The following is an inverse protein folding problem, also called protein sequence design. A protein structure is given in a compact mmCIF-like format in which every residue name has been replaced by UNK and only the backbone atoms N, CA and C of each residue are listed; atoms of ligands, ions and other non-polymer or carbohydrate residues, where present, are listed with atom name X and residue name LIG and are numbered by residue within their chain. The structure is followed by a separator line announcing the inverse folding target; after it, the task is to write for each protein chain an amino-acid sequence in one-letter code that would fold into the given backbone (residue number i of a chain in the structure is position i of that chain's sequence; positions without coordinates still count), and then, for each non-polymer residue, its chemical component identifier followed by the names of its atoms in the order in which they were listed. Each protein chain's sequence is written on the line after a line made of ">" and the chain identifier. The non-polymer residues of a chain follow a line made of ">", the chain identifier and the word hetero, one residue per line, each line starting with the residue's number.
data_IF_585027396049
#
_entry.id   IF_585027396049
#
_cell.length_a   1.000
_cell.length_b   1.000
_cell.length_c   1.000
_cell.angle_alpha   90.00
_cell.angle_beta   90.00
_cell.angle_gamma   90.00
#
_symmetry.space_group_name_H-M   'P 1'
#
loop_
_entity.id
_entity.type
_entity.pdbx_description
1 polymer ?
#
# COMPACT_ATOMS: atom_id res chain seq x y z
N UNK A 1 -18.38 15.33 -28.42
CA UNK A 1 -18.01 14.88 -26.52
C UNK A 1 -18.81 14.22 -25.80
N UNK A 2 -18.17 13.32 -25.83
CA UNK A 2 -19.00 12.37 -24.45
C UNK A 2 -18.53 12.92 -23.46
N UNK A 3 -19.93 12.60 -22.49
CA UNK A 3 -21.28 13.26 -21.43
C UNK A 3 -19.64 12.42 -20.36
N UNK A 4 -19.37 13.50 -19.51
CA UNK A 4 -18.39 13.39 -18.53
C UNK A 4 -19.60 12.25 -17.71
N UNK A 5 -18.58 11.28 -16.96
CA UNK A 5 -19.60 10.20 -16.27
C UNK A 5 -19.47 10.99 -14.95
N UNK A 6 -20.89 10.58 -14.71
CA UNK A 6 -21.57 10.78 -13.01
C UNK A 6 -20.39 10.96 -11.78
N UNK A 7 -20.27 11.86 -10.63
CA UNK A 7 -19.80 11.06 -9.62
C UNK A 7 -19.85 10.32 -9.23
N UNK A 8 -21.00 9.83 -8.75
CA UNK A 8 -21.28 8.13 -8.41
C UNK A 8 -20.38 7.18 -9.65
N UNK A 9 -20.81 7.16 -10.50
CA UNK A 9 -20.09 6.26 -11.37
C UNK A 9 -18.14 6.13 -11.56
N UNK A 10 -17.85 7.48 -11.22
CA UNK A 10 -16.36 7.45 -10.99
C UNK A 10 -15.49 6.88 -9.64
N UNK A 11 -16.68 7.09 -8.81
CA UNK A 11 -16.30 6.23 -7.42
C UNK A 11 -16.36 5.13 -7.44
N UNK A 12 -17.50 3.96 -7.96
CA UNK A 12 -17.92 2.59 -8.65
C UNK A 12 -16.46 2.39 -8.85
N UNK A 13 -16.09 3.24 -10.23
CA UNK A 13 -15.22 2.55 -10.99
C UNK A 13 -13.47 2.80 -10.14
N UNK A 14 -13.71 3.48 -9.06
CA UNK A 14 -12.35 4.13 -8.31
C UNK A 14 -12.05 2.93 -7.17
N UNK A 15 -13.23 2.36 -6.58
CA UNK A 15 -13.58 1.18 -5.36
C UNK A 15 -13.50 0.32 -6.38
N UNK A 16 -13.28 -0.28 -7.68
CA UNK A 16 -13.40 -1.32 -8.21
C UNK A 16 -12.08 -1.81 -8.46
N UNK A 17 -11.06 -0.67 -8.98
CA UNK A 17 -9.79 -0.76 -8.98
C UNK A 17 -9.31 -0.47 -7.58
N UNK A 18 -9.69 0.00 -6.60
CA UNK A 18 -8.87 -0.46 -5.09
C UNK A 18 -8.99 -2.07 -4.80
N UNK A 19 -10.38 -2.72 -5.13
CA UNK A 19 -10.67 -3.94 -4.73
C UNK A 19 -9.38 -4.96 -5.63
N UNK A 20 -9.47 -4.95 -6.90
CA UNK A 20 -8.43 -5.41 -8.24
C UNK A 20 -7.41 -5.11 -7.71
N UNK A 21 -6.67 -4.09 -6.99
CA UNK A 21 -5.45 -3.54 -6.27
C UNK A 21 -4.87 -4.98 -5.53
N UNK A 22 -6.07 -4.84 -4.19
CA UNK A 22 -5.44 -5.21 -2.93
C UNK A 22 -5.28 -7.36 -3.32
N UNK A 23 -6.82 -8.04 -4.64
CA UNK A 23 -6.31 -8.97 -4.97
C UNK A 23 -4.64 -9.49 -5.93
N UNK A 24 -4.63 -8.21 -6.00
CA UNK A 24 -3.10 -8.42 -6.75
C UNK A 24 -1.98 -8.16 -5.58
N UNK A 25 -2.23 -7.78 -5.13
CA UNK A 25 -1.04 -7.21 -3.92
C UNK A 25 -1.19 -8.75 -3.22
N UNK A 26 -2.45 -9.43 -2.58
CA UNK A 26 -2.49 -10.59 -1.75
C UNK A 26 -1.35 -11.30 -2.78
N UNK A 27 -2.22 -11.96 -4.17
CA UNK A 27 -1.15 -12.83 -4.69
C UNK A 27 0.20 -12.48 -4.80
N UNK A 28 0.57 -11.65 -5.09
CA UNK A 28 2.29 -11.17 -5.04
C UNK A 28 3.19 -11.20 -3.71
N UNK A 29 2.19 -11.22 -2.83
CA UNK A 29 2.70 -11.28 -1.25
C UNK A 29 2.62 -12.40 -1.19
N UNK A 30 1.53 -13.46 -1.20
CA UNK A 30 1.71 -14.66 -0.63
C UNK A 30 2.23 -15.69 -1.30
N UNK A 31 2.62 -15.20 -2.80
CA UNK A 31 3.59 -15.87 -3.57
C UNK A 31 5.03 -15.23 -3.03
N UNK A 32 5.59 -14.66 -2.33
CA UNK A 32 7.17 -14.07 -2.11
C UNK A 32 7.44 -14.02 -0.54
N UNK A 33 6.10 -13.80 0.35
CA UNK A 33 6.57 -13.86 1.80
C UNK A 33 5.98 -14.88 2.73
N UNK A 34 6.89 -15.88 3.54
CA UNK A 34 6.72 -16.92 4.35
C UNK A 34 5.21 -16.85 5.38
N UNK A 35 4.11 -17.12 5.05
CA UNK A 35 3.03 -16.74 6.25
C UNK A 35 2.36 -16.13 5.74
N UNK A 36 2.71 -15.58 4.55
CA UNK A 36 1.56 -14.75 4.20
C UNK A 36 0.29 -15.05 3.64
N UNK A 37 -1.10 -15.39 4.20
CA UNK A 37 -2.24 -16.02 3.95
C UNK A 37 -3.76 -15.42 3.95
N UNK A 38 -4.26 -16.04 4.01
CA UNK A 38 -5.77 -15.37 4.03
C UNK A 38 -6.27 -14.57 5.67
N UNK A 39 -5.44 -15.23 5.96
CA UNK A 39 -5.48 -14.53 7.71
C UNK A 39 -4.94 -12.91 7.88
N UNK A 40 -3.82 -13.09 7.02
CA UNK A 40 -3.70 -11.31 6.99
C UNK A 40 -4.39 -10.23 6.18
N UNK A 41 -5.43 -10.87 5.18
CA UNK A 41 -6.46 -9.79 4.86
C UNK A 41 -7.31 -9.19 5.63
N UNK A 42 -7.32 -7.88 5.86
CA UNK A 42 -8.21 -7.26 7.35
C UNK A 42 -9.36 -6.34 6.08
N UNK A 43 -9.12 -5.93 5.32
CA UNK A 43 -10.35 -4.90 4.36
C UNK A 43 -11.27 -5.97 4.38
N UNK A 44 -11.92 -5.13 3.62
CA UNK A 44 -13.63 -5.85 3.18
C UNK A 44 -13.84 -6.20 1.90
N UNK A 45 -12.54 -5.61 1.22
CA UNK A 45 -12.09 -6.52 -0.55
C UNK A 45 -11.74 -7.74 -0.56
N UNK A 46 -11.75 -8.31 0.80
CA UNK A 46 -11.34 -10.13 0.91
C UNK A 46 -12.66 -10.39 0.42
N UNK A 47 -14.39 -10.49 0.55
CA UNK A 47 -15.53 -11.33 0.65
C UNK A 47 -15.65 -10.97 -0.83
N UNK A 48 -14.88 -10.11 -1.77
CA UNK A 48 -14.77 -10.41 -3.20
C UNK A 48 -14.54 -12.13 -3.54
N UNK A 49 -13.43 -12.68 -2.84
CA UNK A 49 -12.71 -14.07 -3.15
C UNK A 49 -13.85 -14.94 -2.43
N UNK A 50 -14.90 -14.47 -1.51
CA UNK A 50 -16.03 -15.24 -1.00
C UNK A 50 -14.94 -15.93 0.43
N UNK A 51 -14.59 -14.88 0.90
CA UNK A 51 -13.87 -14.85 2.64
C UNK A 51 -14.71 -13.96 3.47
N UNK A 52 -15.01 -14.33 4.76
CA UNK A 52 -15.49 -13.73 5.76
C UNK A 52 -15.39 -11.90 5.36
N UNK A 53 -16.18 -11.17 5.93
CA UNK A 53 -16.26 -9.35 6.02
C UNK A 53 -15.04 -9.57 6.73
N UNK A 54 -14.34 -8.48 5.88
CA UNK A 54 -13.19 -7.05 6.49
C UNK A 54 -13.79 -6.07 7.45
N UNK A 55 -12.89 -5.17 7.42
CA UNK A 55 -12.84 -4.08 8.86
C UNK A 55 -12.00 -2.52 7.71
N UNK A 56 -12.89 -2.05 7.06
CA UNK A 56 -12.26 -0.96 6.26
C UNK A 56 -11.59 0.42 7.42
N UNK A 57 -12.02 0.52 8.64
CA UNK A 57 -11.58 1.30 9.56
C UNK A 57 -10.05 1.40 10.39
N UNK A 58 -9.79 0.07 10.14
CA UNK A 58 -8.57 -0.06 10.42
C UNK A 58 -7.61 0.81 9.98
N UNK A 59 -7.43 1.07 8.62
CA UNK A 59 -6.88 2.17 7.99
C UNK A 59 -5.21 1.29 7.34
N UNK A 60 -5.41 0.04 7.12
CA UNK A 60 -4.83 -0.88 6.41
C UNK A 60 -5.40 -2.10 5.56
N UNK A 61 -4.97 -2.80 4.87
CA UNK A 61 -5.70 -3.61 4.26
C UNK A 61 -5.15 -5.01 4.47
N UNK A 62 -4.01 -5.05 4.92
CA UNK A 62 -2.75 -6.53 5.38
C UNK A 62 -2.27 -6.31 6.64
N UNK A 63 -2.54 -7.20 7.61
CA UNK A 63 -1.54 -7.89 8.58
C UNK A 63 -0.68 -8.96 9.03
N UNK A 64 0.42 -8.28 8.77
CA UNK A 64 1.86 -9.40 8.60
C UNK A 64 2.77 -9.08 9.29
N UNK A 65 3.08 -10.73 10.01
CA UNK A 65 4.58 -10.54 10.80
C UNK A 65 5.50 -11.18 9.55
N UNK A 66 6.45 -9.85 9.94
CA UNK A 66 7.79 -10.08 8.80
C UNK A 66 8.78 -11.10 9.11
N UNK A 67 8.46 -11.93 9.00
CA UNK A 67 8.83 -13.53 9.97
C UNK A 67 10.42 -13.41 9.38
N UNK A 68 10.87 -13.03 7.87
CA UNK A 68 12.26 -13.47 7.79
C UNK A 68 13.13 -12.27 7.69
N UNK A 69 11.96 -10.63 7.61
CA UNK A 69 12.46 -9.56 7.16
C UNK A 69 12.30 -8.88 5.93
N UNK A 70 12.27 -9.91 5.16
CA UNK A 70 11.77 -9.95 3.72
C UNK A 70 11.28 -8.85 2.85
N UNK A 71 10.11 -8.43 3.71
CA UNK A 71 9.08 -7.30 3.27
C UNK A 71 9.78 -5.67 3.56
N UNK A 72 10.19 -5.78 5.10
CA UNK A 72 10.16 -4.55 6.13
C UNK A 72 11.53 -4.30 5.85
N UNK A 73 12.78 -5.54 5.98
CA UNK A 73 14.03 -5.55 6.99
C UNK A 73 14.41 -5.81 8.52
N UNK A 74 13.11 -5.57 9.09
CA UNK A 74 13.13 -6.03 10.50
C UNK A 74 12.28 -7.37 10.57
N UNK A 75 13.02 -8.51 10.96
CA UNK A 75 12.65 -9.88 11.05
C UNK A 75 11.40 -9.43 12.16
N UNK A 76 10.41 -10.57 12.02
CA UNK A 76 9.69 -10.55 13.39
C UNK A 76 8.55 -8.95 13.60
N UNK A 77 9.10 -8.43 12.71
CA UNK A 77 8.34 -6.93 12.91
C UNK A 77 6.48 -7.27 12.56
N UNK A 78 5.86 -6.49 13.03
CA UNK A 78 4.50 -6.18 12.54
C UNK A 78 4.33 -5.18 11.50
N UNK A 79 3.85 -5.46 10.35
CA UNK A 79 3.65 -4.61 9.31
C UNK A 79 2.12 -4.52 8.83
N UNK A 80 1.21 -3.24 9.21
CA UNK A 80 0.51 -2.47 8.53
C UNK A 80 0.81 -2.36 7.54
N UNK A 81 0.00 -2.54 6.16
CA UNK A 81 0.16 -3.12 4.82
C UNK A 81 -1.08 -2.31 4.02
N UNK A 82 -0.95 -1.33 3.30
CA UNK A 82 -2.17 -0.57 2.81
C UNK A 82 -1.89 -0.51 0.98
N UNK A 83 -2.60 -0.77 0.44
CA UNK A 83 -2.25 -0.91 -0.92
C UNK A 83 -2.96 0.25 -1.83
N UNK A 84 -2.25 1.03 -2.82
CA UNK A 84 -2.64 1.96 -3.46
C UNK A 84 -3.07 1.84 -4.87
N UNK A 85 -3.82 1.70 -5.66
CA UNK A 85 -4.20 1.14 -6.82
C UNK A 85 -4.11 2.00 -8.16
N UNK A 86 -3.55 1.94 -8.97
CA UNK A 86 -4.37 2.64 -10.52
C UNK A 86 -4.42 1.76 -11.39
N UNK A 87 -6.09 2.26 -12.40
CA UNK A 87 -5.97 1.52 -13.39
C UNK A 87 -4.97 1.30 -14.34
N UNK A 88 -4.34 2.29 -14.97
CA UNK A 88 -3.00 2.52 -15.55
C UNK A 88 -2.13 2.45 -15.18
N UNK A 89 -0.93 3.58 -15.80
CA UNK A 89 0.64 3.97 -15.67
C UNK A 89 0.41 4.78 -14.21
N UNK A 90 1.72 4.32 -13.17
CA UNK A 90 1.81 4.64 -12.02
C UNK A 90 1.45 6.62 -11.71
N UNK A 91 0.88 6.48 -10.90
CA UNK A 91 0.78 8.21 -10.58
C UNK A 91 1.93 8.56 -9.90
N UNK A 92 2.46 9.65 -9.78
CA UNK A 92 3.48 10.67 -9.10
C UNK A 92 2.85 10.55 -7.70
N UNK A 93 1.32 10.72 -7.47
CA UNK A 93 0.73 10.94 -6.33
C UNK A 93 -0.34 9.45 -5.91
N UNK A 94 -0.33 9.52 -4.72
CA UNK A 94 -1.20 8.60 -4.10
C UNK A 94 -2.23 9.30 -3.15
N UNK A 95 -3.20 9.17 -2.76
CA UNK A 95 -4.45 9.59 -1.57
C UNK A 95 -3.81 8.75 -0.77
N UNK A 96 -3.53 8.88 0.52
CA UNK A 96 -4.04 8.84 2.30
C UNK A 96 -4.48 9.07 2.87
N UNK A 97 -5.70 8.30 3.67
CA UNK A 97 -6.89 8.68 4.42
C UNK A 97 -5.90 9.26 5.65
N UNK A 98 -6.61 10.32 6.81
CA UNK A 98 -5.71 10.50 7.93
C UNK A 98 -5.94 9.68 8.63
N UNK A 99 -6.47 8.22 8.90
CA UNK A 99 -6.83 7.16 9.29
C UNK A 99 -5.17 6.41 9.09
N UNK A 100 -4.94 6.38 8.40
CA UNK A 100 -4.09 5.72 7.42
C UNK A 100 -2.66 6.31 7.74
N UNK A 101 -3.04 7.59 7.50
CA UNK A 101 -1.47 8.47 8.13
C UNK A 101 -0.81 8.42 9.95
N UNK A 102 -2.21 8.26 10.15
CA UNK A 102 -2.32 8.53 12.35
C UNK A 102 -1.75 7.23 12.19
N UNK A 103 -1.86 5.98 12.11
CA UNK A 103 -1.33 4.75 12.05
C UNK A 103 -0.23 4.47 11.29
N UNK A 104 0.20 5.55 10.52
CA UNK A 104 1.92 5.33 9.86
C UNK A 104 2.42 6.20 11.04
N UNK A 105 1.99 7.09 11.32
CA UNK A 105 2.87 7.85 12.65
C UNK A 105 3.30 7.13 14.06
N UNK A 106 2.04 6.17 13.84
CA UNK A 106 2.10 5.88 15.54
C UNK A 106 3.18 4.62 14.83
N UNK A 107 3.14 3.63 13.52
CA UNK A 107 3.82 2.55 13.44
C UNK A 107 5.53 2.96 13.24
N UNK A 108 5.65 4.93 13.55
CA UNK A 108 7.18 4.92 12.75
C UNK A 108 7.50 5.50 14.21
N UNK A 109 7.03 5.71 15.20
CA UNK A 109 7.54 5.55 16.39
C UNK A 109 7.48 4.49 17.35
N UNK A 110 7.22 3.46 16.89
CA UNK A 110 7.34 2.28 17.57
C UNK A 110 8.68 1.70 16.58
N UNK A 111 9.56 0.43 17.82
CA UNK A 111 9.99 -0.27 17.06
C UNK A 111 9.93 -1.81 16.87
N UNK A 112 8.76 -2.60 17.40
CA UNK A 112 8.55 -3.29 16.92
C UNK A 112 6.89 -3.58 15.39
N UNK A 113 6.62 -2.06 15.21
CA UNK A 113 5.73 -2.15 13.89
C UNK A 113 6.68 -1.20 12.55
N UNK A 114 5.39 -1.34 11.89
CA UNK A 114 6.02 -0.73 10.13
C UNK A 114 4.42 -0.73 9.76
N UNK A 115 4.75 0.85 8.96
CA UNK A 115 4.00 0.65 8.24
C UNK A 115 4.03 0.80 6.78
N UNK A 116 3.64 0.50 5.90
CA UNK A 116 4.31 0.38 4.13
C UNK A 116 3.06 0.42 3.07
N UNK A 117 3.41 0.79 2.37
CA UNK A 117 2.59 1.35 1.44
C UNK A 117 2.61 0.59 0.02
N UNK A 118 1.91 -0.39 -0.35
CA UNK A 118 2.37 -0.93 -1.80
C UNK A 118 1.59 -0.15 -2.66
N UNK A 119 2.02 -0.26 -3.93
CA UNK A 119 1.83 0.82 -5.19
C UNK A 119 1.43 -0.54 -6.29
N UNK A 120 0.26 -0.43 -6.44
CA UNK A 120 0.04 -1.22 -8.27
C UNK A 120 -0.51 -0.23 -8.90
N UNK A 121 0.29 -0.57 -10.43
CA UNK A 121 -0.58 -0.07 -11.19
C UNK A 121 -0.67 -1.16 -12.62
N UNK A 122 -1.44 -0.45 -13.44
CA UNK A 122 -1.63 -1.02 -14.95
C UNK A 122 -2.99 -2.08 -14.24
N UNK A 123 -3.69 -1.69 -13.49
CA UNK A 123 -5.11 -2.78 -13.42
C UNK A 123 -6.04 -3.39 -14.49
N UNK A 124 -6.34 -2.11 -15.07
CA UNK A 124 -7.10 -2.54 -16.12
C UNK A 124 -6.44 -2.96 -17.60
N UNK A 125 -4.85 -3.43 -17.49
CA UNK A 125 -4.08 -3.64 -18.25
C UNK A 125 -3.13 -4.58 -17.90
N UNK A 126 -1.91 -4.23 -17.97
CA UNK A 126 -1.13 -5.35 -17.60
C UNK A 126 -0.67 -4.82 -15.56
N UNK A 127 -1.08 -5.69 -14.94
CA UNK A 127 -0.80 -5.46 -13.02
C UNK A 127 0.27 -5.61 -13.04
N UNK A 128 0.77 -4.42 -11.96
CA UNK A 128 2.70 -4.24 -11.22
C UNK A 128 2.54 -4.34 -10.49
N UNK A 129 3.07 -4.60 -9.55
CA UNK A 129 3.33 -4.41 -8.03
C UNK A 129 4.66 -3.18 -8.29
N UNK A 130 4.26 -2.03 -8.48
CA UNK A 130 5.09 -0.94 -9.10
C UNK A 130 5.90 0.06 -7.85
N UNK A 131 5.34 -0.08 -6.60
CA UNK A 131 6.53 0.42 -5.73
C UNK A 131 5.54 -0.32 -4.37
N UNK A 132 6.85 -0.65 -3.36
CA UNK A 132 6.52 -0.55 -1.89
C UNK A 132 7.05 0.51 -0.96
N UNK A 133 6.60 0.76 -0.27
CA UNK A 133 7.34 2.35 0.24
C UNK A 133 7.12 1.79 2.26
N UNK A 134 7.98 1.45 2.36
CA UNK A 134 8.59 1.27 3.71
C UNK A 134 8.75 2.24 4.60
N UNK A 135 7.51 2.18 5.78
CA UNK A 135 7.67 3.18 6.85
C UNK A 135 7.55 4.85 5.86
N UNK A 136 6.39 5.48 5.28
CA UNK A 136 6.11 6.24 4.81
C UNK A 136 6.82 7.99 5.11
N UNK A 137 6.53 7.70 7.05
CA UNK A 137 6.95 8.76 7.55
C UNK A 137 8.40 9.34 7.33
N UNK A 138 9.06 8.47 7.33
CA UNK A 138 10.58 8.18 7.31
C UNK A 138 10.74 9.39 6.25
N UNK A 139 10.12 8.89 5.11
CA UNK A 139 10.59 9.72 3.82
C UNK A 139 9.95 10.65 3.49
N UNK A 140 8.74 11.26 4.40
CA UNK A 140 8.07 12.79 4.83
C UNK A 140 9.34 13.62 5.47
N UNK A 141 9.60 12.88 6.28
CA UNK A 141 10.41 13.51 7.50
C UNK A 141 12.09 14.37 6.95
N UNK A 142 12.34 13.14 5.86
CA UNK A 142 13.92 13.34 4.97
C UNK A 142 13.59 14.10 3.91
N UNK A 143 12.40 14.74 3.54
CA UNK A 143 11.79 15.46 2.39
C UNK A 143 12.15 14.79 1.32
N UNK A 144 12.10 13.20 1.26
CA UNK A 144 11.78 12.64 0.25
C UNK A 144 10.83 12.60 -0.63
N UNK A 145 9.69 12.57 0.66
CA UNK A 145 8.31 12.50 -0.04
C UNK A 145 7.82 13.94 0.42
N UNK A 146 6.71 14.56 -0.49
CA UNK A 146 6.03 15.52 0.09
C UNK A 146 4.55 15.66 1.02
N UNK A 147 4.12 15.45 1.80
CA UNK A 147 2.47 15.18 2.61
C UNK A 147 2.01 17.04 2.15
N UNK A 148 1.35 16.39 1.24
CA UNK A 148 0.05 17.95 1.00
C UNK A 148 -1.08 17.55 1.91
N UNK A 149 -1.68 18.44 3.17
CA UNK A 149 -2.82 18.10 3.73
C UNK A 149 -4.08 19.41 3.08
N UNK A 150 -3.56 19.93 2.42
CA UNK A 150 -4.50 21.08 1.86
C UNK A 150 -5.19 20.71 0.88
N UNK A 151 -4.28 19.84 0.06
CA UNK A 151 -5.38 19.16 -1.81
C UNK A 151 -6.31 17.75 -1.31
N UNK A 152 -6.41 17.46 0.38
CA UNK A 152 -6.69 16.36 0.33
C UNK A 152 -5.41 15.59 1.66
N UNK A 153 -5.26 14.85 1.39
CA UNK A 153 -3.78 13.80 2.37
C UNK A 153 -3.01 13.15 1.10
N UNK A 154 -1.92 13.90 0.15
CA UNK A 154 -2.14 12.76 -0.73
C UNK A 154 0.04 12.85 -0.84
N UNK A 155 0.58 12.03 -0.92
CA UNK A 155 1.81 11.49 -0.63
C UNK A 155 2.43 11.74 -2.30
N UNK A 156 2.99 12.54 -2.34
CA UNK A 156 4.58 12.74 -3.77
C UNK A 156 5.32 12.21 -3.65
N UNK A 157 5.33 10.98 -4.64
CA UNK A 157 6.91 10.52 -4.91
C UNK A 157 7.35 10.91 -6.07
N UNK A 158 8.02 12.00 -5.39
CA UNK A 158 8.86 12.96 -6.78
C UNK A 158 10.05 11.82 -7.24
N UNK A 159 10.26 11.57 -8.54
CA UNK A 159 11.71 10.96 -9.44
C UNK A 159 11.31 9.43 -9.01
N UNK A 160 11.75 8.37 -10.00
CA UNK A 160 11.68 7.51 -9.71
C UNK A 160 12.61 7.02 -8.46
N UNK A 161 11.79 6.25 -8.02
CA UNK A 161 12.27 5.69 -6.25
C UNK A 161 12.85 4.42 -7.01
N UNK A 162 14.50 4.49 -7.26
CA UNK A 162 14.88 3.44 -7.97
C UNK A 162 16.04 3.23 -6.49
N UNK A 163 15.21 1.37 -6.54
CA UNK A 163 15.86 0.27 -5.99
C UNK A 163 17.30 0.47 -5.87
N UNK A 164 17.51 0.24 -4.43
CA UNK A 164 19.11 -0.63 -3.60
C UNK A 164 18.34 -1.59 -2.68
N UNK A 165 19.24 -2.73 -2.61
CA UNK A 165 19.01 -3.76 -1.76
C UNK A 165 19.54 -3.26 0.11
N UNK A 166 19.00 -3.90 0.76
CA UNK A 166 18.95 -3.57 1.91
C UNK A 166 20.21 -3.83 2.51
N UNK A 167 21.36 -2.98 2.89
CA UNK A 167 22.43 -3.47 3.75
C UNK A 167 22.49 -2.45 4.84
N UNK A 168 22.07 -3.33 6.07
CA UNK A 168 22.16 -2.02 7.61
C UNK A 168 21.31 -0.85 7.99
N UNK A 169 19.95 -1.05 8.40
CA UNK A 169 18.71 -0.06 8.75
C UNK A 169 18.21 0.06 7.63
N UNK A 170 16.85 -0.33 7.91
CA UNK A 170 15.69 0.23 7.46
C UNK A 170 15.65 0.65 6.03
N UNK A 171 15.31 -0.10 4.71
CA UNK A 171 14.89 0.15 3.59
C UNK A 171 14.92 -1.36 3.17
N UNK A 172 13.52 -1.79 2.57
CA UNK A 172 12.82 -2.68 1.97
C UNK A 172 12.04 -2.19 0.42
N UNK A 173 12.49 -2.84 -0.51
CA UNK A 173 12.43 -2.65 -1.99
C UNK A 173 12.66 -3.80 -2.46
N UNK A 174 11.45 -4.71 -3.05
CA UNK A 174 10.88 -5.65 -4.30
C UNK A 174 10.43 -5.09 -5.50
N UNK A 175 11.13 -5.33 -6.14
CA UNK A 175 10.74 -5.15 -7.90
C UNK A 175 11.15 -6.51 -8.59
N UNK A 176 10.29 -6.90 -9.02
CA UNK A 176 10.78 -8.00 -10.49
C UNK A 176 9.85 -7.59 -11.24
#
# INVERSE_FOLDING_TARGET
>A
RSPRPSSAASDEYARQIGHLGEMFAFRVLAAKLDGFDEGCWKSSSRALLGFAGGDDTLGYDFHYIDVTGALCGRPGAECFIEVKANARAMRPRCSVSRNEWNLATACHASTSQVFVIVRVAGIAEDATLAAIIVDPVQFVTDGAMALSPKDGWWLDVEGGATVVAASNGAAAYLVK
#
